data_IF_510735266908
#
_entry.id   IF_510735266908
#
_cell.length_a   1.000
_cell.length_b   1.000
_cell.length_c   1.000
_cell.angle_alpha   90.00
_cell.angle_beta   90.00
_cell.angle_gamma   90.00
#
_symmetry.space_group_name_H-M   'P 1'
#
loop_
_entity.id
_entity.type
_entity.pdbx_description
1 polymer ?
#
# COMPACT_ATOMS: atom_id res chain seq x y z
N UNK A 1 -1.69 0.85 26.08
CA UNK A 1 -0.42 1.05 25.24
C UNK A 1 -1.12 1.85 24.10
N UNK A 2 -0.62 3.17 23.57
CA UNK A 2 -0.93 3.88 22.17
C UNK A 2 0.27 3.04 21.27
N UNK A 3 -0.14 2.29 20.46
CA UNK A 3 0.83 1.47 19.13
C UNK A 3 0.99 2.77 18.36
N UNK A 4 2.34 2.99 18.35
CA UNK A 4 2.82 4.05 17.30
C UNK A 4 2.46 3.18 15.84
N UNK A 5 2.09 4.39 15.50
CA UNK A 5 1.88 3.74 13.55
C UNK A 5 2.77 4.41 13.12
N UNK A 6 3.29 3.62 11.94
CA UNK A 6 3.90 4.14 10.86
C UNK A 6 4.06 4.53 9.41
N UNK A 7 4.00 5.51 9.57
CA UNK A 7 3.51 5.66 7.75
C UNK A 7 5.18 5.30 6.72
N UNK A 8 4.40 5.08 5.74
CA UNK A 8 5.34 3.81 5.06
C UNK A 8 4.78 4.50 3.33
N UNK A 9 5.67 4.70 2.62
CA UNK A 9 5.21 5.17 1.19
C UNK A 9 6.18 4.54 0.27
N UNK A 10 5.14 3.64 -0.91
CA UNK A 10 6.38 3.09 -2.34
C UNK A 10 6.15 3.50 -3.32
N UNK A 11 7.29 4.02 -3.78
CA UNK A 11 7.89 4.32 -4.92
C UNK A 11 8.54 3.57 -6.43
N UNK A 12 7.90 4.11 -7.31
CA UNK A 12 8.38 3.57 -8.77
C UNK A 12 10.67 3.67 -8.55
N UNK A 13 10.73 3.53 -9.47
CA UNK A 13 12.54 4.08 -9.46
C UNK A 13 12.54 5.34 -10.51
N UNK A 14 11.90 5.90 -10.84
CA UNK A 14 11.73 7.12 -11.21
C UNK A 14 11.14 8.37 -10.67
N UNK A 15 10.92 8.23 -8.95
CA UNK A 15 10.90 9.42 -8.73
C UNK A 15 12.06 10.03 -8.86
N UNK A 16 12.32 11.15 -9.01
CA UNK A 16 13.30 11.83 -9.19
C UNK A 16 14.12 11.79 -7.16
N UNK A 17 15.42 12.10 -6.86
CA UNK A 17 16.15 12.24 -6.28
C UNK A 17 15.67 12.97 -5.51
N UNK A 18 15.66 14.40 -5.73
CA UNK A 18 14.88 15.38 -4.34
C UNK A 18 13.78 15.43 -4.04
N UNK A 19 12.41 14.29 -4.92
CA UNK A 19 11.11 14.16 -4.03
C UNK A 19 11.61 13.01 -3.35
N UNK A 20 12.74 12.13 -3.11
CA UNK A 20 12.67 11.19 -2.52
C UNK A 20 13.36 11.62 -1.00
N UNK A 21 14.24 12.67 -1.33
CA UNK A 21 14.61 12.91 -0.18
C UNK A 21 13.32 13.95 0.92
N UNK A 22 12.60 14.66 -0.03
CA UNK A 22 11.21 15.24 0.51
C UNK A 22 10.41 14.27 1.53
N UNK A 23 10.00 12.58 0.62
CA UNK A 23 9.45 12.02 0.87
C UNK A 23 9.99 11.42 2.40
N UNK A 24 11.35 11.51 2.37
CA UNK A 24 12.42 10.45 3.83
C UNK A 24 11.97 11.49 4.93
N UNK A 25 11.77 12.93 4.64
CA UNK A 25 11.99 13.95 6.17
C UNK A 25 10.17 13.90 6.30
N UNK A 26 9.42 13.16 5.77
CA UNK A 26 7.52 12.92 6.22
C UNK A 26 7.31 11.61 6.38
N UNK A 27 7.86 10.48 5.53
CA UNK A 27 7.08 9.20 5.94
C UNK A 27 8.42 8.17 6.99
N UNK A 28 8.09 7.40 7.62
CA UNK A 28 9.17 6.91 8.28
C UNK A 28 9.74 5.77 7.58
N UNK A 29 9.05 4.74 6.61
CA UNK A 29 9.93 4.57 5.48
C UNK A 29 9.09 4.39 4.08
N UNK A 30 10.60 4.28 3.34
CA UNK A 30 9.65 4.85 1.91
C UNK A 30 10.90 3.51 1.48
N UNK A 31 10.52 2.25 0.33
CA UNK A 31 10.63 1.38 -0.66
C UNK A 31 10.66 1.54 -1.42
N UNK A 32 11.29 1.11 -2.29
CA UNK A 32 11.13 1.04 -3.77
C UNK A 32 10.40 -0.25 -4.31
N UNK A 33 9.61 -0.45 -5.21
CA UNK A 33 8.99 -1.34 -5.56
C UNK A 33 9.96 -2.58 -5.84
N UNK A 34 10.68 -2.28 -6.67
CA UNK A 34 12.33 -3.61 -7.22
C UNK A 34 12.68 -3.82 -5.98
N UNK A 35 13.11 -3.18 -5.13
CA UNK A 35 13.73 -3.45 -4.02
C UNK A 35 12.67 -3.95 -2.65
N UNK A 36 11.79 -4.43 -2.65
CA UNK A 36 10.90 -5.18 -1.71
C UNK A 36 10.86 -6.80 -2.38
N UNK A 37 11.96 -7.63 -1.71
CA UNK A 37 12.21 -8.59 -1.39
C UNK A 37 12.43 -9.67 -2.94
N UNK A 38 13.46 -9.12 -3.98
CA UNK A 38 13.53 -9.45 -5.32
C UNK A 38 11.99 -9.78 -6.10
N UNK A 39 11.71 -8.78 -6.81
CA UNK A 39 10.60 -8.46 -8.14
C UNK A 39 11.45 -9.08 -9.54
N UNK A 40 10.94 -9.68 -9.89
CA UNK A 40 11.78 -9.81 -11.26
C UNK A 40 11.02 -8.94 -12.39
N UNK A 41 11.25 -8.46 -12.94
CA UNK A 41 11.39 -6.87 -13.99
C UNK A 41 10.04 -7.79 -14.68
N UNK A 42 10.09 -8.73 -15.24
CA UNK A 42 8.84 -9.65 -15.79
C UNK A 42 7.42 -9.28 -15.50
N UNK A 43 7.15 -9.78 -13.69
CA UNK A 43 6.47 -9.23 -13.13
C UNK A 43 5.83 -8.08 -12.80
N UNK A 44 6.80 -7.26 -12.58
CA UNK A 44 6.86 -5.55 -12.55
C UNK A 44 5.93 -5.46 -13.34
N UNK A 45 6.46 -5.61 -14.52
CA UNK A 45 6.21 -4.81 -16.26
C UNK A 45 4.15 -5.33 -16.24
N UNK A 46 4.51 -6.80 -15.85
CA UNK A 46 2.97 -7.36 -15.53
C UNK A 46 1.66 -6.59 -14.50
N UNK A 47 2.67 -6.16 -13.60
CA UNK A 47 1.44 -5.50 -12.60
C UNK A 47 1.60 -3.93 -13.29
N UNK A 48 2.42 -3.33 -13.62
CA UNK A 48 1.92 -1.80 -14.35
C UNK A 48 1.08 -2.08 -15.76
N UNK A 49 1.51 -3.11 -16.72
CA UNK A 49 0.05 -3.08 -17.61
C UNK A 49 -0.85 -3.68 -17.45
N UNK A 50 -1.60 -4.09 -16.14
CA UNK A 50 -2.82 -4.23 -15.61
C UNK A 50 -2.92 -2.99 -14.88
N UNK A 51 -2.39 -2.05 -14.23
CA UNK A 51 -2.34 -1.19 -13.24
C UNK A 51 -2.26 -1.74 -11.85
N UNK A 52 -1.86 -3.11 -11.59
CA UNK A 52 -2.07 -3.60 -10.49
C UNK A 52 -0.63 -3.64 -9.36
N UNK A 53 0.25 -2.40 -9.86
CA UNK A 53 1.42 -2.19 -9.59
C UNK A 53 1.15 -1.68 -7.56
N UNK A 54 0.24 -1.45 -7.50
CA UNK A 54 -0.62 -1.29 -5.78
C UNK A 54 -0.54 -2.82 -4.98
N UNK A 55 -0.50 -3.48 -5.69
CA UNK A 55 0.07 -5.49 -5.06
C UNK A 55 0.90 -5.34 -4.08
N UNK A 56 1.59 -4.65 -4.55
CA UNK A 56 2.87 -4.56 -4.24
C UNK A 56 3.10 -4.28 -2.84
N UNK A 57 1.98 -3.69 -2.15
CA UNK A 57 2.23 -3.44 -0.57
C UNK A 57 2.00 -4.79 0.53
N UNK A 58 1.08 -6.13 -0.84
CA UNK A 58 0.92 -7.17 0.32
C UNK A 58 2.70 -7.68 0.71
N UNK A 59 3.83 -7.25 -0.33
CA UNK A 59 5.14 -8.01 0.60
C UNK A 59 5.92 -7.25 1.52
N UNK A 60 5.37 -6.27 2.16
CA UNK A 60 5.78 -5.30 3.13
C UNK A 60 5.74 -6.07 4.51
N UNK A 61 5.76 -7.50 4.50
CA UNK A 61 5.91 -8.56 5.33
C UNK A 61 7.11 -7.97 7.23
N UNK A 62 7.16 -6.36 6.82
CA UNK A 62 7.50 -6.27 8.17
C UNK A 62 6.59 -5.66 9.23
N UNK A 63 4.93 -5.44 8.84
CA UNK A 63 4.17 -4.77 8.89
C UNK A 63 3.31 -6.25 9.19
N UNK A 64 2.53 -6.34 10.42
CA UNK A 64 1.51 -6.78 10.61
C UNK A 64 0.27 -6.63 10.58
N UNK A 65 -0.12 -5.45 10.44
CA UNK A 65 -1.76 -5.27 9.82
C UNK A 65 -0.67 -3.76 9.12
N UNK A 66 -2.23 -3.22 7.55
CA UNK A 66 -1.94 -1.91 7.40
C UNK A 66 -3.18 -1.46 6.95
N UNK A 67 -2.98 -0.43 6.84
CA UNK A 67 -4.15 0.60 6.10
C UNK A 67 -3.59 1.32 4.87
N UNK A 68 -4.05 0.39 3.86
CA UNK A 68 -3.67 1.17 2.48
C UNK A 68 -4.53 2.93 2.10
N UNK A 69 -3.90 3.67 1.85
CA UNK A 69 -4.36 5.25 1.41
C UNK A 69 -4.14 5.19 -0.31
N UNK A 70 -4.86 5.63 -1.02
CA UNK A 70 -4.14 6.12 -2.67
C UNK A 70 -3.09 7.39 -2.15
N UNK A 71 -2.54 7.83 -2.99
CA UNK A 71 -2.01 9.24 -3.21
C UNK A 71 -2.75 10.25 -3.39
N UNK A 72 -3.81 10.39 -3.68
CA UNK A 72 -5.05 11.27 -3.52
C UNK A 72 -5.90 11.24 -2.63
N UNK A 73 -6.18 10.79 -1.65
CA UNK A 73 -6.72 10.63 -0.18
C UNK A 73 -6.30 11.92 0.40
N UNK A 74 -7.09 12.63 1.08
CA UNK A 74 -6.88 13.24 2.46
C UNK A 74 -7.18 12.98 3.68
N UNK A 75 -6.29 12.76 4.78
CA UNK A 75 -6.83 12.29 6.33
C UNK A 75 -7.25 14.06 6.80
N UNK A 76 -8.69 13.56 7.05
CA UNK A 76 -9.50 14.80 7.88
C UNK A 76 -9.07 14.57 9.63
N UNK A 77 -9.51 13.95 10.15
CA UNK A 77 -8.94 13.30 11.37
C UNK A 77 -8.27 11.79 11.35
N UNK A 78 -7.98 11.42 13.05
CA UNK A 78 -7.35 10.74 13.30
C UNK A 78 -8.29 9.11 12.84
N UNK A 79 -7.76 8.55 12.32
CA UNK A 79 -8.57 7.36 11.82
C UNK A 79 -7.86 5.58 12.21
N UNK A 80 -7.19 6.04 13.22
CA UNK A 80 -6.82 4.70 13.68
C UNK A 80 -7.06 3.46 13.88
N UNK A 81 -8.43 3.83 14.38
CA UNK A 81 -9.64 2.69 14.28
C UNK A 81 -9.66 1.71 13.56
N UNK A 82 -9.43 2.26 12.55
CA UNK A 82 -9.24 1.61 11.04
C UNK A 82 -8.95 0.46 10.99
N UNK A 83 -7.19 0.37 11.84
CA UNK A 83 -6.86 -1.00 12.03
C UNK A 83 -7.49 -1.98 13.24
N UNK A 84 -8.49 -1.60 13.79
CA UNK A 84 -9.41 -2.72 14.49
C UNK A 84 -10.30 -3.23 13.33
N UNK A 85 -10.43 -3.07 12.43
CA UNK A 85 -10.77 -4.26 11.03
C UNK A 85 -10.61 -5.11 10.83
N UNK A 86 -10.64 -6.40 9.97
CA UNK A 86 -9.87 -7.80 9.46
C UNK A 86 -9.20 -7.17 8.40
N UNK A 87 -8.21 -8.16 7.42
CA UNK A 87 -8.49 -8.77 6.39
C UNK A 87 -9.41 -9.09 5.57
N UNK A 88 -10.06 -8.98 4.49
CA UNK A 88 -9.98 -7.50 3.61
C UNK A 88 -11.36 -6.52 3.71
N UNK A 89 -11.02 -5.98 4.68
CA UNK A 89 -12.21 -4.68 4.61
C UNK A 89 -11.54 -2.90 3.73
N UNK A 90 -12.81 -2.69 3.15
CA UNK A 90 -12.94 -1.60 2.63
C UNK A 90 -14.36 -0.74 2.53
N UNK A 91 -14.38 0.30 1.65
CA UNK A 91 -15.46 0.81 1.52
C UNK A 91 -16.14 0.43 0.48
N UNK A 92 -17.66 0.67 0.21
CA UNK A 92 -18.18 0.44 -0.83
C UNK A 92 -17.95 1.85 -2.07
N UNK A 93 -18.09 1.15 -3.12
CA UNK A 93 -18.36 1.98 -4.47
C UNK A 93 -19.26 3.01 -4.46
N UNK A 94 -19.32 4.07 -4.84
CA UNK A 94 -20.33 4.84 -4.96
C UNK A 94 -21.20 4.38 -6.20
N UNK A 95 -21.01 3.84 -7.34
CA UNK A 95 -21.47 3.96 -8.41
C UNK A 95 -22.06 2.17 -8.68
N UNK A 96 -21.15 1.52 -7.63
CA UNK A 96 -21.17 -0.45 -8.15
C UNK A 96 -21.22 -0.87 -6.58
N UNK A 97 -22.18 -1.18 -5.84
CA UNK A 97 -22.02 -0.93 -4.40
C UNK A 97 -22.00 -2.64 -4.21
N UNK A 98 -21.83 -3.66 -5.11
CA UNK A 98 -21.16 -4.93 -4.97
C UNK A 98 -19.47 -4.92 -5.14
N UNK A 99 -19.02 -3.89 -5.63
CA UNK A 99 -17.65 -3.32 -6.07
C UNK A 99 -16.57 -2.73 -4.87
N UNK A 100 -16.18 -2.66 -3.98
CA UNK A 100 -15.16 -1.68 -3.10
C UNK A 100 -14.19 -1.26 -3.81
N UNK A 101 -14.20 0.18 -3.36
CA UNK A 101 -12.96 1.56 -3.14
C UNK A 101 -11.99 0.93 -3.20
N UNK A 102 -11.29 0.98 -3.97
CA UNK A 102 -9.86 0.56 -3.67
C UNK A 102 -8.96 1.58 -3.02
N UNK A 103 -9.29 2.49 -2.84
CA UNK A 103 -8.97 3.93 -2.04
C UNK A 103 -8.06 3.59 -0.56
N UNK A 104 -9.41 3.41 -0.29
CA UNK A 104 -9.05 2.98 1.29
C UNK A 104 -9.08 2.03 1.67
N UNK A 105 -8.57 0.38 1.90
CA UNK A 105 -9.05 -0.75 2.49
C UNK A 105 -7.40 -1.01 3.64
N UNK A 106 -7.78 -1.90 4.40
CA UNK A 106 -7.27 -2.92 5.51
C UNK A 106 -6.99 -4.21 5.21
N UNK A 107 -5.66 -4.53 4.99
CA UNK A 107 -5.16 -5.98 4.57
C UNK A 107 -3.92 -6.26 5.99
N UNK A 108 -3.24 -7.16 5.41
CA UNK A 108 -2.38 -8.18 6.51
C UNK A 108 -1.26 -8.47 5.10
N UNK A 109 -0.04 -7.33 5.30
CA UNK A 109 1.03 -7.78 4.31
C UNK A 109 1.40 -9.64 4.41
N UNK A 110 1.25 -10.36 3.16
CA UNK A 110 1.49 -11.97 3.05
C UNK A 110 1.93 -11.95 1.71
N UNK A 111 3.28 -12.34 1.97
CA UNK A 111 3.96 -12.67 -0.39
C UNK A 111 3.08 -14.00 -0.44
N UNK A 112 2.05 -14.48 0.34
CA UNK A 112 1.53 -15.94 0.32
C UNK A 112 0.12 -15.14 -0.74
N UNK A 113 -0.43 -14.38 0.24
CA UNK A 113 -1.36 -13.80 -0.56
C UNK A 113 -1.14 -12.83 -1.80
N UNK A 114 -0.03 -12.38 -2.32
CA UNK A 114 0.45 -11.69 -3.18
C UNK A 114 0.41 -12.52 -4.36
N UNK A 115 0.75 -13.60 -4.13
CA UNK A 115 1.31 -14.59 -5.12
C UNK A 115 -0.44 -15.25 -5.47
N UNK A 116 -1.22 -15.03 -4.82
CA UNK A 116 -2.51 -15.55 -5.35
C UNK A 116 -3.23 -14.87 -5.93
N UNK A 117 -2.87 -12.90 -5.74
CA UNK A 117 -3.35 -12.35 -6.54
C UNK A 117 -3.10 -12.18 -7.86
N UNK A 118 -1.98 -12.30 -8.29
CA UNK A 118 -1.10 -11.90 -9.42
C UNK A 118 -0.69 -13.03 -10.35
#
# INVERSE_FOLDING_TARGET
MSHFQKLCVLISNDVDLEFKDLLSSIFHEVHYMRHLNSIDEDTLDYLKQNNLEKLNIWRLNQFSKCVFLNPDCLVLRNCDELFQHNELSAVPDIGWPDCFNAGVFIFIPSTHTFSELG
#
